data_IF_136630721199
#
_entry.id   IF_136630721199
#
_cell.length_a   1.000
_cell.length_b   1.000
_cell.length_c   1.000
_cell.angle_alpha   90.00
_cell.angle_beta   90.00
_cell.angle_gamma   90.00
#
_symmetry.space_group_name_H-M   'P 1'
#
loop_
_entity.id
_entity.type
_entity.pdbx_description
1 polymer ?
#
# COMPACT_ATOMS: atom_id res chain seq x y z
N UNK A 1 11.95 15.52 -30.96
CA UNK A 1 12.32 14.80 -31.10
C UNK A 1 11.56 13.77 -29.76
N UNK A 2 11.68 12.38 -30.26
CA UNK A 2 10.93 11.61 -29.07
C UNK A 2 11.61 11.14 -27.61
N UNK A 3 12.36 11.69 -27.43
CA UNK A 3 12.84 11.39 -26.00
C UNK A 3 12.92 13.02 -25.35
N UNK A 4 12.16 13.85 -25.47
CA UNK A 4 12.67 15.15 -24.45
C UNK A 4 12.97 14.72 -23.00
N UNK A 5 14.34 15.44 -22.58
CA UNK A 5 14.93 14.89 -21.33
C UNK A 5 14.12 15.72 -20.12
N UNK A 6 13.31 16.53 -20.41
CA UNK A 6 12.32 16.84 -19.42
C UNK A 6 11.49 15.99 -19.30
N UNK A 7 10.78 15.29 -20.21
CA UNK A 7 9.59 14.34 -19.92
C UNK A 7 10.36 13.23 -19.30
N UNK A 8 11.21 12.16 -20.33
CA UNK A 8 11.64 11.38 -18.88
C UNK A 8 12.25 11.41 -17.56
N UNK A 9 12.94 12.80 -18.11
CA UNK A 9 13.00 13.24 -16.45
C UNK A 9 11.94 13.04 -15.15
N UNK A 10 10.99 13.56 -15.92
CA UNK A 10 9.34 13.87 -15.06
C UNK A 10 8.92 12.38 -14.33
N UNK A 11 9.13 11.67 -15.87
CA UNK A 11 8.61 10.10 -15.92
C UNK A 11 9.72 9.45 -14.81
N UNK A 12 11.16 9.48 -14.65
CA UNK A 12 11.61 9.40 -13.78
C UNK A 12 11.50 9.48 -12.03
N UNK A 13 11.23 10.78 -12.18
CA UNK A 13 11.13 10.99 -10.79
C UNK A 13 9.95 10.89 -10.01
N UNK A 14 8.84 10.96 -10.77
CA UNK A 14 7.62 9.87 -10.67
C UNK A 14 7.40 8.80 -9.81
N UNK A 15 8.35 7.73 -10.96
CA UNK A 15 8.61 6.45 -10.60
C UNK A 15 9.32 5.97 -9.48
N UNK A 16 10.29 6.86 -9.20
CA UNK A 16 11.25 6.74 -7.89
C UNK A 16 10.33 7.42 -6.70
N UNK A 17 9.38 8.31 -6.69
CA UNK A 17 8.51 9.05 -5.89
C UNK A 17 7.20 7.73 -5.58
N UNK A 18 7.46 7.21 -6.67
CA UNK A 18 6.03 6.28 -6.06
C UNK A 18 7.04 4.89 -5.71
N UNK A 19 7.74 4.27 -6.05
CA UNK A 19 8.56 3.44 -5.98
C UNK A 19 8.93 3.70 -3.90
N UNK A 20 9.23 4.80 -3.67
CA UNK A 20 9.54 4.96 -2.19
C UNK A 20 8.21 5.17 -1.55
N UNK A 21 7.23 5.31 -1.93
CA UNK A 21 6.37 5.98 -0.69
C UNK A 21 4.91 5.31 -1.43
N UNK A 22 4.36 4.33 -2.49
CA UNK A 22 3.76 3.46 -2.55
C UNK A 22 3.70 2.10 -2.81
N UNK A 23 4.78 1.63 -3.20
CA UNK A 23 5.44 0.24 -3.37
C UNK A 23 5.95 -0.39 -1.99
N UNK A 24 4.82 -1.40 -1.62
CA UNK A 24 5.74 -2.17 -0.40
C UNK A 24 6.88 -3.30 -1.30
N UNK A 25 7.75 -3.75 -0.52
CA UNK A 25 8.73 -4.65 -1.03
C UNK A 25 9.09 -5.69 0.02
N UNK A 26 9.28 -6.59 0.18
CA UNK A 26 9.71 -7.79 -0.05
C UNK A 26 10.36 -8.05 1.11
N UNK A 27 11.84 -7.65 0.60
CA UNK A 27 12.88 -7.50 0.93
C UNK A 27 13.28 -6.70 2.36
N UNK A 28 11.89 -5.51 2.87
CA UNK A 28 12.12 -4.80 4.07
C UNK A 28 10.77 -5.23 4.42
N UNK A 29 10.32 -6.68 4.46
CA UNK A 29 8.99 -6.99 5.11
C UNK A 29 7.66 -6.20 5.20
N UNK A 30 7.73 -5.84 3.46
CA UNK A 30 6.16 -5.97 2.99
C UNK A 30 6.05 -4.08 3.29
N UNK A 31 7.05 -3.38 3.58
CA UNK A 31 6.88 -1.98 4.23
C UNK A 31 7.60 -1.02 2.44
N UNK A 32 6.97 0.29 2.62
CA UNK A 32 8.16 0.86 2.05
C UNK A 32 9.05 1.28 1.89
N UNK A 33 9.96 1.84 0.92
CA UNK A 33 11.44 2.37 1.20
C UNK A 33 11.25 3.65 2.38
N UNK A 34 10.34 4.64 2.08
CA UNK A 34 10.50 5.84 2.65
C UNK A 34 9.67 5.40 4.36
N UNK A 35 8.69 4.44 4.32
CA UNK A 35 8.75 4.12 5.67
C UNK A 35 9.78 3.83 6.78
N UNK A 36 10.42 2.65 5.55
CA UNK A 36 11.63 2.60 6.69
C UNK A 36 12.86 3.14 7.05
N UNK A 37 13.45 4.55 5.91
CA UNK A 37 14.09 5.26 5.93
C UNK A 37 13.46 6.68 7.16
N UNK A 38 12.43 6.30 6.94
CA UNK A 38 12.03 7.53 8.26
C UNK A 38 11.53 6.79 9.53
N UNK A 39 11.58 5.81 9.87
CA UNK A 39 10.98 5.09 10.54
C UNK A 39 10.07 5.12 11.34
N UNK A 40 8.44 5.77 10.33
CA UNK A 40 7.41 5.76 10.16
C UNK A 40 6.88 4.67 10.40
N UNK A 41 5.85 4.17 11.18
CA UNK A 41 4.79 3.25 11.68
C UNK A 41 4.34 3.00 10.50
N UNK A 42 4.78 1.35 9.60
CA UNK A 42 4.39 1.12 8.43
C UNK A 42 2.63 0.51 8.49
N UNK A 43 2.36 1.16 7.52
CA UNK A 43 0.41 0.43 6.84
C UNK A 43 0.80 -1.03 7.41
N UNK A 44 1.40 -1.73 6.93
CA UNK A 44 1.50 -3.51 7.25
C UNK A 44 1.38 -3.53 8.78
N UNK A 45 1.82 -2.95 9.98
CA UNK A 45 1.65 -2.89 11.16
C UNK A 45 0.26 -1.97 11.79
N UNK A 46 -0.43 -1.37 10.75
CA UNK A 46 -1.70 -1.43 10.81
C UNK A 46 -2.76 -2.40 11.58
N UNK A 47 -4.16 -1.88 12.00
CA UNK A 47 -5.12 -2.41 12.41
C UNK A 47 -5.50 -3.33 10.62
N UNK A 48 -5.58 -4.74 10.84
CA UNK A 48 -5.87 -5.63 9.65
C UNK A 48 -7.09 -5.38 9.33
N UNK A 49 -7.65 -5.52 8.72
CA UNK A 49 -8.92 -5.65 8.15
C UNK A 49 -9.63 -7.21 7.87
N UNK A 50 -10.36 -7.55 8.35
CA UNK A 50 -11.03 -9.02 9.07
C UNK A 50 -12.32 -9.03 8.05
N UNK A 51 -12.64 -9.55 6.85
CA UNK A 51 -14.03 -9.33 6.07
C UNK A 51 -14.65 -10.68 6.59
N UNK A 52 -14.61 -11.52 7.21
CA UNK A 52 -14.67 -12.68 7.90
C UNK A 52 -15.91 -12.85 9.01
N UNK A 53 -17.09 -12.97 9.18
CA UNK A 53 -17.87 -12.27 10.18
C UNK A 53 -17.23 -13.20 11.76
N UNK A 54 -17.01 -14.70 11.32
CA UNK A 54 -16.37 -15.46 12.82
C UNK A 54 -15.31 -15.71 12.36
N UNK A 55 -14.34 -15.02 11.88
CA UNK A 55 -12.77 -15.75 11.52
C UNK A 55 -11.89 -15.44 12.78
N UNK A 56 -12.01 -16.55 13.50
CA UNK A 56 -10.78 -15.73 15.14
C UNK A 56 -9.67 -15.04 15.08
N UNK A 57 -10.04 -13.91 16.09
CA UNK A 57 -8.89 -12.76 16.18
C UNK A 57 -7.83 -12.71 16.37
N UNK A 58 -6.96 -13.85 16.84
CA UNK A 58 -5.81 -14.54 16.97
C UNK A 58 -5.37 -15.69 15.55
N UNK A 59 -6.05 -15.77 14.65
CA UNK A 59 -6.00 -16.58 13.53
C UNK A 59 -4.50 -15.46 12.41
N UNK A 60 -3.03 -16.60 12.16
CA UNK A 60 -2.46 -15.51 11.82
C UNK A 60 -2.74 -14.56 10.51
N UNK A 61 -2.17 -13.63 9.95
CA UNK A 61 -2.09 -13.08 8.70
C UNK A 61 -0.78 -13.23 8.18
N UNK A 62 -0.73 -12.31 6.72
CA UNK A 62 0.57 -12.30 6.45
C UNK A 62 0.99 -11.23 7.09
N UNK A 63 2.37 -11.57 7.19
CA UNK A 63 3.43 -10.81 7.95
C UNK A 63 3.25 -9.21 8.03
N UNK A 64 3.41 -8.56 9.19
CA UNK A 64 3.93 -9.06 10.26
C UNK A 64 2.44 -9.37 11.25
N UNK A 65 2.42 -9.69 12.18
CA UNK A 65 1.03 -10.06 12.96
C UNK A 65 0.55 -9.07 13.38
N UNK A 66 -0.57 -8.55 12.73
CA UNK A 66 -1.48 -7.60 13.64
C UNK A 66 -3.22 -7.64 13.63
N UNK A 67 -3.36 -7.12 14.45
CA UNK A 67 -4.75 -7.56 15.40
C UNK A 67 -5.96 -7.20 14.53
N UNK A 68 -7.25 -7.78 14.44
CA UNK A 68 -7.83 -7.11 13.43
C UNK A 68 -8.60 -5.76 14.08
N UNK A 69 -8.83 -4.89 12.72
CA UNK A 69 -9.90 -4.02 13.47
C UNK A 69 -11.62 -4.49 13.49
N UNK A 70 -11.91 -3.88 14.75
CA UNK A 70 -13.33 -4.23 15.24
C UNK A 70 -14.46 -3.88 14.73
N UNK A 71 -15.61 -4.61 14.27
CA UNK A 71 -15.95 -5.57 14.57
C UNK A 71 -15.05 -6.25 12.98
N UNK A 72 -15.09 -7.68 13.00
CA UNK A 72 -15.38 -8.56 12.23
C UNK A 72 -16.20 -8.48 11.17
N UNK A 73 -16.35 -9.24 10.10
CA UNK A 73 -17.47 -9.08 9.00
C UNK A 73 -17.10 -7.96 7.94
N UNK A 74 -15.86 -7.02 7.96
CA UNK A 74 -16.23 -6.14 7.08
C UNK A 74 -16.36 -6.02 5.64
N UNK A 75 -17.11 -5.22 4.96
CA UNK A 75 -17.34 -5.33 3.47
C UNK A 75 -15.90 -4.06 3.46
N UNK A 76 -15.20 -4.61 2.52
CA UNK A 76 -14.00 -3.79 1.58
C UNK A 76 -13.90 -3.58 0.47
N UNK A 77 -13.85 -2.25 0.46
CA UNK A 77 -13.50 -1.45 -1.00
C UNK A 77 -12.55 -1.13 -1.29
N UNK A 78 -11.87 -1.81 -2.69
CA UNK A 78 -10.57 -1.79 -3.06
C UNK A 78 -10.54 -0.01 -4.23
N UNK A 79 -10.24 0.65 -3.74
CA UNK A 79 -9.89 1.51 -4.73
C UNK A 79 -8.33 1.95 -5.05
N UNK A 80 -8.78 1.75 -6.60
CA UNK A 80 -7.13 1.83 -7.62
C UNK A 80 -7.07 2.97 -8.07
N UNK A 81 -6.20 3.73 -8.04
CA UNK A 81 -5.60 5.27 -8.49
C UNK A 81 -4.92 4.94 -9.40
N UNK A 82 -3.90 6.48 -9.96
CA UNK A 82 -2.92 5.91 -10.69
C UNK A 82 -2.12 7.46 -10.21
N UNK A 83 -0.78 7.65 -9.67
CA UNK A 83 -0.16 8.80 -9.94
C UNK A 83 0.03 9.36 -10.96
N UNK A 84 -0.49 10.82 -11.07
CA UNK A 84 -0.67 11.74 -11.77
C UNK A 84 -1.71 10.88 -13.39
N UNK A 85 -1.94 10.37 -13.10
CA UNK A 85 -3.29 9.30 -13.96
C UNK A 85 -2.18 8.49 -14.82
N UNK A 86 -1.06 7.72 -14.29
CA UNK A 86 -0.29 7.51 -15.00
C UNK A 86 -0.31 5.10 -14.37
N UNK A 87 -1.26 4.80 -16.03
CA UNK A 87 -1.47 3.63 -15.21
C UNK A 87 -0.01 2.43 -14.70
N UNK A 88 0.85 3.00 -15.29
CA UNK A 88 2.14 1.75 -14.92
C UNK A 88 2.65 1.97 -13.20
N UNK A 89 1.78 3.54 -12.24
CA UNK A 89 1.99 3.57 -11.20
C UNK A 89 1.24 3.34 -10.15
N UNK A 90 0.40 2.49 -9.96
CA UNK A 90 -1.01 2.50 -9.73
C UNK A 90 -0.59 2.37 -7.67
N UNK A 91 -2.10 3.20 -7.30
CA UNK A 91 -2.16 3.34 -5.58
C UNK A 91 -3.20 2.88 -5.51
N UNK A 92 -3.00 1.65 -4.51
CA UNK A 92 -4.03 0.74 -4.25
C UNK A 92 -4.21 1.38 -2.58
N UNK A 93 -5.85 2.05 -2.37
CA UNK A 93 -6.30 1.82 -1.09
C UNK A 93 -7.36 0.62 -0.65
N UNK A 94 -7.47 0.53 0.35
CA UNK A 94 -8.47 -0.24 0.98
C UNK A 94 -9.32 0.75 1.87
N UNK A 95 -10.55 0.44 1.64
CA UNK A 95 -11.73 1.43 2.76
C UNK A 95 -12.43 0.24 3.08
N UNK A 96 -13.13 0.49 4.54
CA UNK A 96 -14.72 0.05 5.02
C UNK A 96 -15.58 0.36 3.78
N UNK A 97 -16.31 -0.83 3.14
CA UNK A 97 -17.78 0.10 2.44
C UNK A 97 -18.69 0.49 3.38
N UNK A 98 -19.49 1.46 2.71
CA UNK A 98 -20.52 2.17 3.34
C UNK A 98 -21.70 0.65 3.64
#
# INVERSE_FOLDING_TARGET
MPFSTPALQTELNLYVFWYNHHRPHQAVGGRTPFEVYHGIKPANEALRFEPRQDWPCTSPCAGPQAPPRNPPGLKLDFEVSFLEGRRHLPIVEVRQAA
#
